data_IF_212184582372
#
_entry.id   IF_212184582372
#
_cell.length_a   1.000
_cell.length_b   1.000
_cell.length_c   1.000
_cell.angle_alpha   90.00
_cell.angle_beta   90.00
_cell.angle_gamma   90.00
#
_symmetry.space_group_name_H-M   'P 1'
#
loop_
_entity.id
_entity.type
_entity.pdbx_description
1 polymer ?
#
# COMPACT_ATOMS: atom_id res chain seq x y z
N UNK A 1 34.75 -40.35 14.14
CA UNK A 1 33.83 -40.01 13.55
C UNK A 1 33.05 -38.29 13.75
N UNK A 2 32.72 -38.20 15.28
CA UNK A 2 33.09 -36.68 14.99
C UNK A 2 33.67 -35.77 14.99
N UNK A 3 34.64 -36.21 14.35
CA UNK A 3 36.18 -35.13 14.41
C UNK A 3 35.64 -35.22 12.68
N UNK A 4 35.57 -35.98 11.86
CA UNK A 4 35.22 -36.42 10.59
C UNK A 4 34.31 -35.33 10.02
N UNK A 5 32.95 -35.42 11.00
CA UNK A 5 32.10 -34.59 10.41
C UNK A 5 32.09 -33.06 11.00
N UNK A 6 32.68 -32.80 12.15
CA UNK A 6 33.11 -31.59 12.17
C UNK A 6 34.10 -30.83 11.43
N UNK A 7 35.14 -31.39 10.60
CA UNK A 7 36.16 -31.23 9.60
C UNK A 7 35.05 -31.10 8.43
N UNK A 8 34.44 -31.93 8.12
CA UNK A 8 33.06 -31.86 6.97
C UNK A 8 32.26 -30.91 6.78
N UNK A 9 31.73 -30.62 8.02
CA UNK A 9 30.84 -29.08 8.58
C UNK A 9 32.07 -27.92 7.97
N UNK A 10 32.74 -27.88 9.18
CA UNK A 10 33.85 -26.61 8.49
C UNK A 10 34.37 -26.37 7.59
N UNK A 11 34.29 -27.35 6.45
CA UNK A 11 34.43 -27.55 4.66
C UNK A 11 33.76 -26.85 4.00
N UNK A 12 32.21 -27.25 4.26
CA UNK A 12 31.13 -26.81 3.80
C UNK A 12 30.47 -25.30 4.13
N UNK A 13 31.18 -24.88 5.18
CA UNK A 13 31.30 -23.39 5.43
C UNK A 13 32.04 -22.74 4.67
N UNK A 14 32.92 -22.66 4.00
CA UNK A 14 34.07 -22.12 2.96
C UNK A 14 33.65 -22.26 1.73
N UNK A 15 32.59 -22.93 1.32
CA UNK A 15 31.69 -23.22 -0.06
C UNK A 15 30.87 -21.68 -0.45
N UNK A 16 30.21 -21.01 0.64
CA UNK A 16 29.62 -20.27 0.90
C UNK A 16 29.68 -18.90 -0.35
N UNK A 17 30.38 -18.54 -1.29
CA UNK A 17 30.93 -17.45 -1.69
C UNK A 17 29.81 -17.72 -2.75
N UNK A 18 28.59 -16.67 -2.91
CA UNK A 18 28.18 -16.38 -3.91
C UNK A 18 28.49 -15.20 -4.44
N UNK A 19 28.87 -15.53 -5.74
CA UNK A 19 29.01 -14.19 -6.60
C UNK A 19 27.65 -13.72 -6.91
N UNK A 20 26.98 -12.88 -6.54
CA UNK A 20 25.71 -12.39 -7.03
C UNK A 20 25.64 -11.07 -7.74
N UNK A 21 25.49 -12.26 -9.32
CA UNK A 21 25.21 -10.66 -10.34
C UNK A 21 24.52 -9.50 -9.91
N UNK A 22 24.75 -8.45 -9.70
CA UNK A 22 24.46 -7.40 -9.91
C UNK A 22 23.84 -7.22 -11.45
N UNK A 23 22.27 -6.36 -10.70
CA UNK A 23 21.22 -6.22 -12.54
C UNK A 23 22.09 -5.07 -13.00
N UNK A 24 22.60 -5.24 -14.02
CA UNK A 24 22.74 -3.51 -15.13
C UNK A 24 21.89 -2.87 -14.89
N UNK A 25 22.26 -1.56 -14.72
CA UNK A 25 21.44 -0.36 -15.35
C UNK A 25 20.47 -0.27 -16.86
N UNK A 26 18.98 -0.48 -16.24
CA UNK A 26 18.05 -0.81 -17.15
C UNK A 26 18.32 0.69 -18.17
N UNK A 27 18.16 0.56 -19.70
CA UNK A 27 18.50 1.78 -20.63
C UNK A 27 17.16 3.04 -20.50
N UNK A 28 15.97 2.01 -19.99
CA UNK A 28 14.73 2.77 -19.82
C UNK A 28 14.44 2.72 -17.88
N UNK A 29 15.10 2.76 -17.56
CA UNK A 29 15.13 3.24 -15.84
C UNK A 29 13.51 3.73 -15.62
N UNK A 30 12.87 3.38 -14.57
CA UNK A 30 11.84 4.12 -14.14
C UNK A 30 12.73 4.93 -13.01
N UNK A 31 12.39 6.80 -12.89
CA UNK A 31 13.06 7.32 -11.76
C UNK A 31 12.74 6.83 -10.66
N UNK A 32 13.81 7.56 -9.46
CA UNK A 32 13.32 7.22 -8.22
C UNK A 32 11.75 7.65 -7.97
N UNK A 33 11.66 8.88 -7.85
CA UNK A 33 10.50 10.02 -7.64
C UNK A 33 9.38 8.71 -8.42
N UNK A 34 9.38 8.33 -9.66
CA UNK A 34 8.27 8.07 -10.58
C UNK A 34 8.22 6.59 -10.29
N UNK A 35 9.10 5.85 -9.35
CA UNK A 35 8.35 4.36 -8.86
C UNK A 35 8.13 4.90 -7.05
N UNK A 36 8.32 6.04 -6.59
CA UNK A 36 7.74 5.86 -5.46
C UNK A 36 6.32 6.09 -6.05
N UNK A 37 5.99 6.99 -6.95
CA UNK A 37 4.12 7.03 -7.40
C UNK A 37 3.91 5.95 -7.91
N UNK A 38 4.57 4.76 -8.67
CA UNK A 38 4.21 3.39 -9.22
C UNK A 38 4.21 2.78 -7.95
N UNK A 39 4.28 2.47 -6.91
CA UNK A 39 4.63 1.85 -5.85
C UNK A 39 3.76 2.05 -4.70
N UNK A 40 3.31 3.73 -4.60
CA UNK A 40 2.34 3.85 -3.72
C UNK A 40 1.31 3.85 -4.56
N UNK A 41 0.70 3.72 -5.69
CA UNK A 41 -0.51 2.93 -6.38
C UNK A 41 -0.66 1.81 -6.11
N UNK A 42 0.25 0.90 -6.47
CA UNK A 42 0.27 -0.80 -6.14
C UNK A 42 -0.27 -1.30 -5.12
N UNK A 43 0.46 -0.40 -4.18
CA UNK A 43 0.25 -0.62 -2.71
C UNK A 43 -1.42 0.03 -2.48
N UNK A 44 -1.85 0.83 -3.14
CA UNK A 44 -3.48 1.61 -2.97
C UNK A 44 -4.14 0.24 -3.42
N UNK A 45 -3.57 -0.61 -4.52
CA UNK A 45 -4.19 -1.33 -5.29
C UNK A 45 -4.26 -2.29 -4.83
N UNK A 46 -3.07 -3.04 -4.18
CA UNK A 46 -3.50 -4.01 -3.04
C UNK A 46 -4.26 -3.88 -1.66
N UNK A 47 -4.69 -2.55 -1.35
CA UNK A 47 -5.33 -2.35 -0.50
C UNK A 47 -6.99 -2.65 -0.95
N UNK A 48 -7.36 -1.89 -2.28
CA UNK A 48 -8.19 -2.15 -2.91
C UNK A 48 -8.92 -3.76 -3.10
N UNK A 49 -8.22 -4.52 -3.58
CA UNK A 49 -7.84 -5.82 -3.57
C UNK A 49 -8.01 -6.43 -2.47
N UNK A 50 -7.73 -6.49 -1.40
CA UNK A 50 -8.19 -6.75 0.15
C UNK A 50 -9.36 -6.82 0.83
N UNK A 51 -9.98 -5.80 0.31
CA UNK A 51 -11.09 -5.22 0.37
C UNK A 51 -12.31 -6.40 -0.27
N UNK A 52 -12.03 -6.19 -1.40
CA UNK A 52 -13.18 -6.89 -2.24
C UNK A 52 -12.25 -7.00 -3.68
N UNK A 53 -11.30 -7.94 -3.79
CA UNK A 53 -10.83 -8.63 -5.34
C UNK A 53 -12.35 -9.36 -6.34
N UNK A 54 -12.99 -9.65 -5.11
CA UNK A 54 -14.27 -10.99 -6.65
C UNK A 54 -14.80 -9.50 -7.22
N UNK A 55 -15.40 -8.61 -6.64
CA UNK A 55 -15.72 -7.46 -7.38
C UNK A 55 -15.03 -6.55 -8.41
N UNK A 56 -13.62 -6.30 -8.05
CA UNK A 56 -12.78 -5.95 -9.51
C UNK A 56 -12.73 -6.82 -10.55
N UNK A 57 -12.83 -8.30 -9.93
CA UNK A 57 -12.41 -9.66 -11.16
C UNK A 57 -13.57 -9.57 -12.08
N UNK A 58 -15.12 -10.04 -11.50
CA UNK A 58 -16.19 -9.79 -11.94
C UNK A 58 -16.39 -8.62 -13.07
N UNK A 59 -15.80 -7.21 -12.51
CA UNK A 59 -15.81 -6.29 -13.30
C UNK A 59 -14.83 -6.29 -14.53
N UNK A 60 -14.29 -7.29 -14.76
CA UNK A 60 -12.94 -7.31 -15.79
C UNK A 60 -11.62 -6.37 -15.73
N UNK A 61 -12.06 -5.20 -14.63
CA UNK A 61 -10.86 -4.72 -14.02
C UNK A 61 -9.52 -5.28 -13.86
N UNK A 62 -8.22 -4.99 -14.99
CA UNK A 62 -7.04 -5.39 -14.52
C UNK A 62 -6.47 -3.87 -13.83
N UNK A 63 -6.17 -3.89 -13.19
CA UNK A 63 -5.69 -2.89 -11.99
C UNK A 63 -4.47 -2.58 -12.19
N UNK A 64 -3.28 -3.73 -12.48
CA UNK A 64 -2.04 -3.95 -12.33
C UNK A 64 -1.62 -2.97 -14.37
N UNK A 65 -2.35 -3.37 -15.05
CA UNK A 65 -2.53 -2.90 -16.47
C UNK A 65 -3.17 -1.72 -16.56
N UNK A 66 -3.85 -1.06 -15.66
CA UNK A 66 -4.33 0.30 -15.66
C UNK A 66 -2.80 1.25 -14.64
N UNK A 67 -2.19 1.09 -14.03
CA UNK A 67 -1.00 1.48 -13.39
C UNK A 67 0.05 1.93 -14.02
N UNK A 68 0.32 0.65 -15.19
CA UNK A 68 1.60 0.85 -16.09
C UNK A 68 0.77 1.67 -16.92
N UNK A 69 -0.06 1.54 -17.66
CA UNK A 69 -1.02 2.77 -18.70
C UNK A 69 -0.70 4.08 -17.79
N UNK A 70 -1.15 4.17 -16.44
CA UNK A 70 -1.47 5.35 -16.04
C UNK A 70 0.27 6.30 -15.96
N UNK A 71 1.25 5.14 -15.61
CA UNK A 71 2.75 5.89 -15.63
C UNK A 71 3.18 5.68 -16.47
N UNK A 72 2.53 5.21 -18.19
CA UNK A 72 3.45 5.23 -19.09
C UNK A 72 4.72 4.01 -19.14
N UNK A 73 4.84 3.18 -18.00
CA UNK A 73 5.54 1.70 -17.94
C UNK A 73 5.14 0.32 -18.44
N UNK A 74 6.11 0.08 -19.11
CA UNK A 74 5.48 -1.45 -19.48
C UNK A 74 6.29 -2.53 -17.96
N UNK A 75 5.47 -3.60 -18.28
CA UNK A 75 5.63 -4.61 -17.11
C UNK A 75 7.14 -4.66 -16.81
N UNK A 76 8.02 -5.48 -17.88
CA UNK A 76 9.18 -5.51 -18.10
C UNK A 76 10.22 -4.38 -17.67
N UNK A 77 10.11 -3.38 -17.90
CA UNK A 77 10.64 -1.93 -17.45
C UNK A 77 10.43 -2.09 -15.93
N UNK A 78 9.62 -1.85 -15.18
CA UNK A 78 9.18 -1.87 -13.92
C UNK A 78 9.94 -3.08 -13.41
N UNK A 79 10.00 -4.32 -13.93
CA UNK A 79 10.67 -5.38 -13.04
C UNK A 79 12.11 -5.32 -13.13
N UNK A 80 12.59 -4.85 -14.75
CA UNK A 80 14.12 -4.44 -14.59
C UNK A 80 14.42 -3.41 -13.31
N UNK A 81 13.64 -2.22 -13.55
CA UNK A 81 14.01 -1.19 -12.33
C UNK A 81 13.69 -1.35 -11.13
N UNK A 82 12.83 -2.77 -11.08
CA UNK A 82 12.92 -3.07 -9.51
C UNK A 82 14.09 -3.86 -9.08
N UNK A 83 14.44 -4.89 -10.15
CA UNK A 83 15.66 -5.45 -9.21
C UNK A 83 16.74 -4.60 -9.63
N UNK A 84 17.13 -3.71 -10.71
CA UNK A 84 18.47 -2.99 -10.07
C UNK A 84 17.88 -1.49 -8.90
N UNK A 85 16.96 -1.21 -8.55
CA UNK A 85 16.87 -0.51 -7.67
C UNK A 85 17.03 -1.57 -5.60
N UNK A 86 16.17 -2.91 -6.14
CA UNK A 86 16.66 -3.77 -5.25
C UNK A 86 18.29 -4.36 -4.97
N UNK A 87 19.24 -4.18 -5.38
CA UNK A 87 20.65 -4.16 -5.60
C UNK A 87 21.06 -3.36 -4.65
N UNK A 88 20.82 -2.27 -4.28
CA UNK A 88 20.74 -1.42 -3.14
C UNK A 88 20.16 -1.19 -2.35
N UNK A 89 20.40 -1.65 -1.34
CA UNK A 89 19.61 -2.18 -0.44
C UNK A 89 19.32 -0.52 1.11
N UNK A 90 20.17 0.40 0.81
CA UNK A 90 20.40 1.83 1.09
C UNK A 90 18.98 2.36 0.18
N UNK A 91 19.21 2.23 -1.37
CA UNK A 91 18.59 3.02 -2.11
C UNK A 91 16.95 2.55 -2.26
N UNK A 92 17.32 1.11 -2.18
CA UNK A 92 15.40 0.84 -1.83
C UNK A 92 14.57 1.10 -0.95
N UNK A 93 15.66 1.40 0.46
CA UNK A 93 14.99 1.47 1.52
C UNK A 93 14.14 3.21 1.41
N UNK A 94 15.16 4.08 0.84
CA UNK A 94 14.71 5.66 0.69
C UNK A 94 13.52 5.56 0.19
N UNK A 95 13.43 4.80 -1.16
CA UNK A 95 12.03 4.24 -1.88
C UNK A 95 10.73 4.05 -1.38
N UNK A 96 10.94 3.24 -0.47
CA UNK A 96 9.71 2.25 0.66
C UNK A 96 9.61 3.46 1.62
N UNK A 97 10.67 4.25 2.26
CA UNK A 97 10.12 5.46 3.62
C UNK A 97 9.22 6.41 2.43
N UNK A 98 9.70 6.72 1.51
CA UNK A 98 8.97 7.67 0.46
C UNK A 98 7.45 7.60 0.36
N UNK A 99 7.49 5.97 -0.32
CA UNK A 99 5.98 5.48 -0.01
C UNK A 99 5.04 5.08 0.98
N UNK A 100 5.88 4.90 2.00
CA UNK A 100 5.34 4.59 3.27
C UNK A 100 4.61 6.23 4.04
N UNK A 101 5.42 7.68 3.80
CA UNK A 101 5.53 8.62 4.18
C UNK A 101 4.05 9.05 3.13
N UNK A 102 4.15 8.78 1.91
CA UNK A 102 2.81 9.25 1.22
C UNK A 102 1.88 8.59 1.54
N UNK A 103 1.44 7.45 1.79
CA UNK A 103 0.25 6.66 2.45
C UNK A 103 -0.13 6.63 3.97
N UNK A 104 1.06 7.05 4.43
CA UNK A 104 0.42 7.79 5.80
C UNK A 104 -0.11 9.24 6.04
N UNK A 105 0.43 9.74 5.03
CA UNK A 105 -0.19 11.22 4.72
C UNK A 105 -1.95 11.21 4.28
N UNK A 106 -1.66 10.52 3.29
CA UNK A 106 -3.50 9.99 2.61
C UNK A 106 -4.10 9.54 3.63
N UNK A 107 -3.79 8.28 4.52
CA UNK A 107 -4.32 7.73 4.91
C UNK A 107 -4.81 8.36 6.75
N UNK A 108 -4.06 9.66 6.92
CA UNK A 108 -4.60 10.44 8.10
C UNK A 108 -5.56 12.20 7.71
N UNK A 109 -5.06 12.12 6.11
CA UNK A 109 -6.11 12.99 5.61
C UNK A 109 -7.39 12.52 4.95
N UNK A 110 -7.48 10.97 4.99
CA UNK A 110 -9.36 10.50 4.77
C UNK A 110 -9.50 9.98 6.29
N UNK A 111 -8.71 9.79 7.45
CA UNK A 111 -9.67 9.91 8.64
C UNK A 111 -9.98 11.51 9.04
N UNK A 112 -9.21 12.30 9.00
CA UNK A 112 -9.85 13.85 9.29
C UNK A 112 -11.07 14.35 8.88
N UNK A 113 -11.35 13.61 7.34
CA UNK A 113 -12.15 13.48 6.37
C UNK A 113 -13.57 12.94 7.16
N UNK A 114 -13.30 11.47 7.52
CA UNK A 114 -14.24 10.79 8.15
C UNK A 114 -15.19 11.10 9.69
N UNK A 115 -13.88 11.76 10.09
CA UNK A 115 -14.22 12.50 11.54
C UNK A 115 -15.05 13.51 11.14
N UNK A 116 -14.57 14.65 10.41
CA UNK A 116 -15.58 15.94 9.89
C UNK A 116 -17.05 15.11 9.82
N UNK A 117 -16.63 14.38 8.84
CA UNK A 117 -18.71 13.61 8.31
C UNK A 117 -19.28 12.67 9.34
N UNK A 118 -18.33 11.97 10.03
CA UNK A 118 -18.85 11.56 11.43
C UNK A 118 -20.17 13.25 12.33
N UNK A 119 -19.22 13.99 12.52
CA UNK A 119 -19.14 15.08 13.13
C UNK A 119 -20.69 15.78 12.88
N UNK A 120 -20.34 16.11 11.82
CA UNK A 120 -21.72 16.84 11.22
C UNK A 120 -22.43 15.45 10.94
N UNK A 121 -22.56 14.91 10.59
CA UNK A 121 -23.83 13.74 11.03
C UNK A 121 -24.39 13.82 12.19
N UNK A 122 -23.90 13.63 13.16
CA UNK A 122 -24.16 13.46 14.41
C UNK A 122 -24.62 15.15 15.16
N UNK A 123 -24.67 16.17 14.65
CA UNK A 123 -24.95 17.41 14.44
C UNK A 123 -26.26 17.47 13.78
N UNK A 124 -26.98 16.85 12.72
CA UNK A 124 -27.75 16.85 12.19
C UNK A 124 -28.79 15.88 12.78
N UNK A 125 -28.38 14.91 13.64
CA UNK A 125 -29.03 13.75 14.20
C UNK A 125 -29.43 14.47 15.59
N UNK A 126 -28.85 15.10 16.31
CA UNK A 126 -29.41 15.94 17.45
C UNK A 126 -29.99 16.94 17.20
N UNK A 127 -29.90 17.50 16.38
CA UNK A 127 -31.17 18.80 16.01
C UNK A 127 -32.34 18.11 15.21
N UNK A 128 -32.55 16.99 14.27
CA UNK A 128 -33.61 16.29 14.52
C UNK A 128 -34.03 15.91 15.70
N UNK A 129 -33.51 14.80 16.28
CA UNK A 129 -34.28 14.75 17.87
C UNK A 129 -34.68 15.51 18.09
N UNK A 130 -33.97 16.82 18.81
CA UNK A 130 -34.37 18.50 19.54
C UNK A 130 -35.72 18.87 18.82
N UNK A 131 -35.60 18.79 17.45
CA UNK A 131 -36.87 18.79 16.37
C UNK A 131 -38.20 18.01 16.87
N UNK A 132 -37.96 16.77 16.92
CA UNK A 132 -39.17 15.81 17.01
C UNK A 132 -39.51 15.53 18.74
N UNK A 133 -38.76 15.86 19.19
CA UNK A 133 -39.13 16.12 20.69
C UNK A 133 -40.01 17.80 20.86
N UNK A 134 -39.50 18.69 20.25
CA UNK A 134 -40.17 19.90 20.82
C UNK A 134 -41.24 19.62 19.97
N UNK A 135 -41.53 18.85 18.63
CA UNK A 135 -42.83 18.68 18.22
C UNK A 135 -43.72 17.98 18.27
N UNK A 136 -43.72 17.03 19.45
CA UNK A 136 -44.55 16.25 19.76
C UNK A 136 -45.42 16.94 20.62
N UNK A 137 -46.93 16.82 20.42
CA UNK A 137 -47.93 17.51 21.41
C UNK A 137 -47.88 16.52 23.33
N UNK A 138 -47.55 17.85 23.91
CA UNK A 138 -47.88 17.48 25.72
C UNK A 138 -48.85 16.40 25.27
N UNK A 139 -48.67 15.05 25.58
CA UNK A 139 -50.32 13.93 26.32
C UNK A 139 -50.36 14.47 27.29
N UNK A 140 -51.13 15.49 28.12
CA UNK A 140 -51.54 15.80 29.11
C UNK A 140 -52.05 14.47 30.06
N UNK A 141 -51.31 14.04 30.19
CA UNK A 141 -51.99 12.46 30.96
C UNK A 141 -52.19 13.37 32.38
N UNK A 142 -53.55 13.04 32.86
CA UNK A 142 -53.54 12.74 34.33
C UNK A 142 -54.71 13.50 34.13
N UNK A 143 -56.34 13.56 34.52
CA UNK A 143 -57.43 12.75 35.51
C UNK A 143 -56.66 12.81 36.64
#
# INVERSE_FOLDING_TARGET
MKQLLLLSLLVLSFTGCQNVAQPEKPKDLISKEKMVDLLTEAYLANAARSVNNQAIVDKGIKIDSLIYKNFRVDSLQFANSNAYYAADVNTYMEIFQKVEARLVTMQKKMDSIREADKNRKDSIGKRKFEENVSAEPVRDSLI
#
